data_IF_237355171989
#
_entry.id   IF_237355171989
#
_cell.length_a   1.000
_cell.length_b   1.000
_cell.length_c   1.000
_cell.angle_alpha   90.00
_cell.angle_beta   90.00
_cell.angle_gamma   90.00
#
_symmetry.space_group_name_H-M   'P 1'
#
loop_
_entity.id
_entity.type
_entity.pdbx_description
1 polymer ?
#
# COMPACT_ATOMS: atom_id res chain seq x y z
N UNK A 1 16.64 -26.18 -21.72
CA UNK A 1 15.14 -25.05 -20.50
C UNK A 1 16.14 -24.39 -19.73
N UNK A 2 16.99 -25.29 -18.64
CA UNK A 2 17.48 -24.09 -17.38
C UNK A 2 18.43 -23.04 -18.27
N UNK A 3 19.34 -23.37 -19.04
CA UNK A 3 20.46 -22.14 -19.70
C UNK A 3 19.39 -20.78 -20.22
N UNK A 4 18.28 -21.01 -20.57
CA UNK A 4 17.26 -20.01 -20.82
C UNK A 4 16.72 -19.11 -19.59
N UNK A 5 16.49 -19.69 -18.35
CA UNK A 5 16.24 -18.90 -17.22
C UNK A 5 17.63 -17.79 -16.70
N UNK A 6 18.49 -18.46 -16.61
CA UNK A 6 19.71 -18.03 -16.34
C UNK A 6 20.23 -16.69 -16.77
N UNK A 7 19.61 -16.23 -18.17
CA UNK A 7 20.27 -15.43 -19.17
C UNK A 7 19.14 -14.56 -19.11
N UNK A 8 18.01 -14.55 -18.64
CA UNK A 8 16.45 -14.01 -18.49
C UNK A 8 16.29 -13.32 -17.40
N UNK A 9 16.72 -11.84 -17.27
CA UNK A 9 17.05 -10.61 -16.13
C UNK A 9 15.10 -10.41 -15.91
N UNK A 10 14.83 -11.61 -15.72
CA UNK A 10 13.12 -11.90 -15.41
C UNK A 10 12.53 -10.88 -14.15
N UNK A 11 12.27 -9.54 -14.49
CA UNK A 11 12.23 -8.66 -13.04
C UNK A 11 10.89 -8.80 -13.34
N UNK A 12 10.26 -9.90 -11.96
CA UNK A 12 9.12 -10.58 -11.96
C UNK A 12 8.85 -9.79 -9.96
N UNK A 13 9.60 -9.67 -9.52
CA UNK A 13 9.13 -8.65 -8.22
C UNK A 13 8.05 -7.88 -8.49
N UNK A 14 7.68 -6.98 -9.42
CA UNK A 14 6.23 -6.14 -9.75
C UNK A 14 5.38 -6.98 -9.57
N UNK A 15 5.15 -8.20 -9.93
CA UNK A 15 3.84 -9.26 -10.34
C UNK A 15 3.74 -9.24 -8.64
N UNK A 16 4.79 -10.00 -7.85
CA UNK A 16 4.14 -10.36 -6.75
C UNK A 16 4.02 -9.03 -5.63
N UNK A 17 5.27 -7.78 -5.56
CA UNK A 17 4.60 -6.62 -4.79
C UNK A 17 3.73 -6.05 -4.99
N UNK A 18 2.61 -5.60 -6.01
CA UNK A 18 2.11 -4.57 -6.50
C UNK A 18 0.46 -4.73 -5.92
N UNK A 19 0.20 -6.42 -5.63
CA UNK A 19 -1.15 -5.92 -4.53
C UNK A 19 -1.17 -5.83 -3.24
N UNK A 20 -0.18 -5.60 -2.62
CA UNK A 20 0.45 -5.21 -1.30
C UNK A 20 0.74 -4.19 -1.51
N UNK A 21 1.59 -3.63 -2.02
CA UNK A 21 2.10 -1.72 -2.16
C UNK A 21 0.76 -0.91 -2.18
N UNK A 22 -0.29 -1.82 -3.48
CA UNK A 22 -1.94 -1.27 -3.72
C UNK A 22 -2.44 -0.90 -2.29
N UNK A 23 -2.30 -2.42 -1.35
CA UNK A 23 -3.53 -2.48 -0.20
C UNK A 23 -2.82 -1.35 0.67
N UNK A 24 -1.24 -1.34 0.86
CA UNK A 24 -0.62 -0.64 1.58
C UNK A 24 -1.14 1.19 1.61
N UNK A 25 -0.97 1.67 0.38
CA UNK A 25 -1.19 2.61 0.10
C UNK A 25 -2.41 3.16 0.43
N UNK A 26 -3.72 2.34 -0.04
CA UNK A 26 -5.44 3.01 0.75
C UNK A 26 -5.05 2.86 2.22
N UNK A 27 -4.84 2.25 2.75
CA UNK A 27 -4.25 2.22 4.21
C UNK A 27 -3.54 3.38 5.05
N UNK A 28 -2.34 3.46 4.29
CA UNK A 28 -1.53 4.56 4.37
C UNK A 28 -2.39 6.23 3.97
N UNK A 29 -2.98 6.43 2.82
CA UNK A 29 -3.49 7.69 2.19
C UNK A 29 -4.76 7.85 3.40
N UNK A 30 -5.55 6.76 3.91
CA UNK A 30 -6.63 6.76 4.91
C UNK A 30 -6.31 7.02 6.18
N UNK A 31 -4.71 6.93 7.00
CA UNK A 31 -4.42 6.69 7.93
C UNK A 31 -3.60 8.42 8.05
N UNK A 32 -3.39 8.82 6.52
CA UNK A 32 -3.01 10.81 6.89
C UNK A 32 -4.37 11.23 6.61
N UNK A 33 -5.38 10.81 6.36
CA UNK A 33 -6.52 11.59 6.05
C UNK A 33 -7.46 11.55 7.70
N UNK A 34 -6.73 10.45 8.95
CA UNK A 34 -7.48 10.25 10.11
C UNK A 34 -7.12 11.65 11.08
N UNK A 35 -7.72 12.35 11.11
CA UNK A 35 -8.31 13.67 12.43
C UNK A 35 -8.63 13.11 13.91
N UNK A 36 -9.31 12.21 14.06
CA UNK A 36 -9.73 11.26 14.99
C UNK A 36 -8.64 10.86 16.12
N UNK A 37 -8.65 11.73 17.55
CA UNK A 37 -8.05 10.95 18.44
C UNK A 37 -8.62 9.74 18.91
N UNK A 38 -9.44 9.02 18.54
CA UNK A 38 -9.56 7.64 18.89
C UNK A 38 -10.01 6.86 17.49
N UNK A 39 -9.24 5.30 17.78
CA UNK A 39 -9.01 4.87 16.28
C UNK A 39 -10.23 3.47 16.32
N UNK A 40 -10.96 3.79 15.47
CA UNK A 40 -11.66 2.43 15.66
C UNK A 40 -11.08 1.54 13.94
N UNK A 41 -10.56 0.71 14.64
CA UNK A 41 -10.01 -0.46 13.51
C UNK A 41 -10.92 -0.74 12.83
N UNK A 42 -12.36 -1.17 13.33
CA UNK A 42 -13.04 -1.91 12.32
C UNK A 42 -13.79 -0.93 11.00
N UNK A 43 -14.51 0.25 11.73
CA UNK A 43 -14.48 1.34 11.11
C UNK A 43 -13.62 1.78 9.61
N UNK A 44 -12.60 2.15 10.16
CA UNK A 44 -11.43 2.46 9.26
C UNK A 44 -11.19 1.56 8.34
N UNK A 45 -10.72 -0.07 8.47
CA UNK A 45 -10.84 -0.84 7.73
C UNK A 45 -12.08 -1.38 6.40
N UNK A 46 -13.30 -0.77 7.11
CA UNK A 46 -14.36 -0.36 5.83
C UNK A 46 -14.16 0.66 5.10
N UNK A 47 -13.87 1.94 5.79
CA UNK A 47 -13.71 2.86 4.92
C UNK A 47 -12.64 2.76 3.70
N UNK A 48 -11.77 1.49 4.25
CA UNK A 48 -9.84 1.18 3.18
C UNK A 48 -11.13 0.90 2.13
N UNK A 49 -11.93 0.01 2.44
CA UNK A 49 -12.39 -0.80 1.49
C UNK A 49 -12.75 -0.44 0.38
N UNK A 50 -14.19 0.80 0.77
CA UNK A 50 -14.78 1.55 -0.02
C UNK A 50 -13.81 2.45 -0.94
N UNK A 51 -12.72 3.00 -0.11
CA UNK A 51 -11.60 3.82 -1.37
C UNK A 51 -11.66 3.44 -2.06
N UNK A 52 -10.88 1.71 -1.70
CA UNK A 52 -10.38 0.88 -2.59
C UNK A 52 -11.22 0.34 -3.72
N UNK A 53 -12.42 0.63 -3.72
CA UNK A 53 -13.18 0.33 -4.72
C UNK A 53 -13.67 1.30 -5.42
N UNK A 54 -13.13 2.59 -5.12
CA UNK A 54 -13.44 3.88 -6.26
C UNK A 54 -11.68 3.74 -6.68
N UNK A 55 -10.95 3.85 -6.33
CA UNK A 55 -9.31 3.67 -6.86
C UNK A 55 -9.28 2.45 -8.06
N UNK A 56 -10.12 1.56 -7.55
CA UNK A 56 -10.42 0.16 -8.65
C UNK A 56 -11.05 0.92 -9.73
N UNK A 57 -12.39 1.61 -9.43
CA UNK A 57 -12.69 2.22 -10.37
C UNK A 57 -12.12 2.95 -11.20
N UNK A 58 -11.31 3.74 -10.82
CA UNK A 58 -10.59 5.22 -11.19
C UNK A 58 -9.09 4.46 -11.85
N UNK A 59 -8.93 2.77 -12.23
CA UNK A 59 -8.09 2.21 -12.35
C UNK A 59 -6.72 3.03 -12.25
N UNK A 60 -6.54 3.51 -10.92
CA UNK A 60 -5.61 3.78 -9.71
C UNK A 60 -4.97 2.14 -9.19
N UNK A 61 -5.54 1.59 -9.17
CA UNK A 61 -5.06 -0.01 -8.38
C UNK A 61 -5.15 -1.16 -9.74
N UNK A 62 -4.19 -1.71 -9.32
CA UNK A 62 -3.73 -2.85 -10.33
C UNK A 62 -4.78 -4.08 -10.34
N UNK A 63 -5.59 -4.75 -9.23
CA UNK A 63 -6.34 -5.66 -9.57
C UNK A 63 -7.35 -5.75 -8.23
N UNK A 64 -8.32 -5.93 -8.76
CA UNK A 64 -9.11 -6.24 -7.34
C UNK A 64 -8.90 -7.34 -6.21
N UNK A 65 -7.84 -8.05 -6.29
CA UNK A 65 -6.80 -8.30 -5.28
C UNK A 65 -6.32 -7.78 -4.33
N UNK A 66 -5.93 -6.75 -4.84
CA UNK A 66 -5.39 -5.66 -4.05
C UNK A 66 -6.21 -5.30 -2.57
N UNK A 67 -7.75 -5.45 -3.18
CA UNK A 67 -8.68 -5.27 -1.99
C UNK A 67 -9.34 -6.18 -1.38
N UNK A 68 -7.94 -6.87 -0.33
CA UNK A 68 -7.97 -7.54 0.44
C UNK A 68 -8.19 -7.04 1.97
N UNK A 69 -8.93 -7.62 2.81
CA UNK A 69 -9.10 -7.19 3.87
C UNK A 69 -7.79 -7.68 4.77
N UNK A 70 -7.42 -8.80 4.79
CA UNK A 70 -5.89 -9.20 4.85
C UNK A 70 -4.90 -8.59 4.80
N UNK A 71 -4.77 -7.98 3.48
CA UNK A 71 -3.74 -7.26 3.08
C UNK A 71 -3.63 -5.83 3.99
N UNK A 72 -5.32 -5.39 4.08
CA UNK A 72 -4.93 -4.05 4.88
C UNK A 72 -4.85 -4.27 6.61
N UNK A 73 -5.50 -5.88 6.95
CA UNK A 73 -4.85 -5.81 8.65
C UNK A 73 -3.16 -5.84 8.42
N UNK A 74 -2.43 -6.43 7.58
CA UNK A 74 -1.36 -6.21 7.55
C UNK A 74 -0.53 -5.19 7.64
N UNK A 75 -1.06 -4.26 6.67
CA UNK A 75 -0.77 -2.64 6.61
C UNK A 75 -0.78 -2.22 7.64
N UNK A 76 -2.14 -2.20 8.24
CA UNK A 76 -2.54 -1.28 9.72
C UNK A 76 -1.26 -1.84 10.69
N UNK A 77 -1.17 -3.63 10.78
CA UNK A 77 -0.33 -3.68 11.74
C UNK A 77 1.22 -3.34 11.49
N UNK A 78 1.57 -3.05 10.47
CA UNK A 78 3.03 -2.05 9.85
C UNK A 78 2.58 -0.82 10.76
N UNK A 79 1.96 0.27 10.37
CA UNK A 79 1.38 1.51 10.64
C UNK A 79 1.49 1.30 12.33
N UNK A 80 1.17 0.24 13.06
CA UNK A 80 1.27 0.05 14.65
C UNK A 80 2.45 0.09 15.18
N UNK A 81 3.11 -0.98 14.11
CA UNK A 81 4.58 -1.06 14.61
C UNK A 81 4.99 0.02 14.86
N UNK A 82 5.21 1.60 13.65
CA UNK A 82 5.65 2.24 13.35
C UNK A 82 4.39 3.56 14.24
N UNK A 83 4.45 3.23 14.95
CA UNK A 83 3.64 3.91 16.11
C UNK A 83 2.60 5.35 15.52
N UNK A 84 1.88 4.86 14.32
CA UNK A 84 1.18 5.57 13.56
C UNK A 84 -0.30 5.54 13.86
N UNK A 85 -0.67 4.83 15.23
CA UNK A 85 -2.60 4.04 15.16
C UNK A 85 -2.08 4.95 16.82
N UNK A 86 -1.24 4.27 18.00
CA UNK A 86 -1.29 3.95 18.91
C UNK A 86 0.01 4.89 19.37
N UNK A 87 0.30 5.24 19.31
CA UNK A 87 1.63 6.17 19.26
C UNK A 87 1.52 7.44 20.39
N UNK A 88 2.57 7.46 21.74
CA UNK A 88 2.44 8.44 22.76
C UNK A 88 2.96 9.89 22.25
N UNK A 89 3.05 10.43 21.46
CA UNK A 89 3.21 11.69 21.03
C UNK A 89 2.14 12.00 20.23
N UNK A 90 1.27 12.82 20.40
CA UNK A 90 0.16 13.04 19.23
C UNK A 90 0.27 14.51 18.04
N UNK A 91 1.65 15.35 19.22
CA UNK A 91 2.18 16.60 18.14
C UNK A 91 2.53 16.39 16.72
N UNK A 92 3.22 15.60 16.65
CA UNK A 92 3.39 15.37 15.24
C UNK A 92 2.57 13.59 14.52
N UNK A 93 2.00 13.33 14.98
CA UNK A 93 1.33 12.08 14.53
C UNK A 93 0.34 12.26 12.77
N UNK A 94 -0.20 13.33 12.75
CA UNK A 94 -0.71 13.89 11.56
C UNK A 94 0.78 13.57 10.06
N UNK A 95 1.63 14.33 10.63
CA UNK A 95 2.94 14.47 10.09
C UNK A 95 3.75 13.00 9.19
N UNK A 96 3.36 12.47 10.66
CA UNK A 96 4.23 10.73 10.58
C UNK A 96 3.32 9.95 9.82
N UNK A 97 2.21 10.43 9.46
CA UNK A 97 1.04 9.50 9.03
C UNK A 97 1.39 9.93 7.42
N UNK A 98 1.27 10.99 6.90
CA UNK A 98 1.85 11.71 5.32
C UNK A 98 3.04 11.31 5.56
N UNK A 99 4.06 11.21 5.85
CA UNK A 99 5.34 10.84 5.72
C UNK A 99 5.50 9.15 5.41
N UNK A 100 4.45 8.55 6.16
CA UNK A 100 4.43 7.17 5.58
C UNK A 100 3.73 7.02 4.30
N UNK A 101 2.51 7.99 4.02
CA UNK A 101 2.15 7.38 2.97
C UNK A 101 2.44 8.03 1.64
N UNK A 102 3.91 9.13 1.89
CA UNK A 102 4.38 9.39 0.25
C UNK A 102 5.65 8.33 0.44
N UNK A 103 6.26 7.40 1.52
CA UNK A 103 7.02 6.38 1.54
C UNK A 103 6.24 5.52 1.06
N UNK A 104 5.02 4.73 0.99
CA UNK A 104 4.63 3.76 0.05
C UNK A 104 4.00 4.02 -1.21
N UNK A 105 3.48 5.68 -1.32
CA UNK A 105 3.30 5.66 -2.84
C UNK A 105 4.33 6.16 -3.82
N UNK A 106 5.81 6.47 -2.89
CA UNK A 106 7.05 5.99 -4.04
C UNK A 106 7.39 4.84 -3.90
N UNK A 107 7.30 4.14 -3.12
CA UNK A 107 7.46 2.36 -3.50
C UNK A 107 6.43 1.75 -4.29
N UNK A 108 5.22 2.25 -4.72
CA UNK A 108 4.61 2.13 -5.26
C UNK A 108 5.07 2.56 -6.77
N UNK A 109 5.23 3.50 -7.08
CA UNK A 109 5.64 4.37 -7.99
C UNK A 109 6.43 3.14 -8.57
N UNK A 110 7.93 3.01 -7.77
CA UNK A 110 8.89 2.50 -8.29
C UNK A 110 8.52 1.07 -8.96
N UNK A 111 7.96 -0.18 -8.23
CA UNK A 111 7.39 -0.63 -8.60
C UNK A 111 6.82 -0.73 -9.81
N UNK A 112 5.17 -0.08 -10.18
CA UNK A 112 4.91 -0.11 -11.59
C UNK A 112 6.21 0.73 -12.54
N UNK A 113 7.11 1.26 -12.30
CA UNK A 113 8.43 1.47 -12.98
C UNK A 113 8.98 0.31 -13.93
N UNK A 114 9.34 -1.01 -12.50
CA UNK A 114 9.60 -1.83 -13.15
C UNK A 114 9.01 -2.57 -13.69
N UNK A 115 7.45 -2.18 -13.45
CA UNK A 115 6.70 -3.37 -14.37
C UNK A 115 6.75 -2.88 -15.91
N UNK A 116 6.55 -1.39 -16.00
CA UNK A 116 6.70 -1.07 -17.25
C UNK A 116 7.93 -1.30 -18.30
N UNK A 117 9.44 -1.59 -17.94
CA UNK A 117 10.55 -1.95 -18.05
C UNK A 117 10.67 -3.50 -18.35
N UNK A 118 9.72 -4.25 -17.57
CA UNK A 118 9.66 -5.76 -17.85
C UNK A 118 8.48 -5.66 -19.27
N UNK A 119 7.86 -4.63 -19.41
CA UNK A 119 6.75 -5.35 -20.79
C UNK A 119 7.29 -4.63 -21.97
N UNK A 120 8.71 -3.94 -22.14
CA UNK A 120 9.48 -3.36 -23.03
C UNK A 120 10.42 -4.26 -23.42
N UNK A 121 10.98 -5.29 -22.97
CA UNK A 121 11.84 -6.56 -22.78
C UNK A 121 11.38 -7.48 -23.70
#
# INVERSE_FOLDING_TARGET
MWRLLESADVLLAHLVLRPFLDAYHIVADRLAAHEDDSFDEEGFLAECLQVGKQWELQRNIASAESRSMELFKTALRLARHRELVDGADATDIAKRRQQFADEIATATRRVNTIAELARRQ
#
